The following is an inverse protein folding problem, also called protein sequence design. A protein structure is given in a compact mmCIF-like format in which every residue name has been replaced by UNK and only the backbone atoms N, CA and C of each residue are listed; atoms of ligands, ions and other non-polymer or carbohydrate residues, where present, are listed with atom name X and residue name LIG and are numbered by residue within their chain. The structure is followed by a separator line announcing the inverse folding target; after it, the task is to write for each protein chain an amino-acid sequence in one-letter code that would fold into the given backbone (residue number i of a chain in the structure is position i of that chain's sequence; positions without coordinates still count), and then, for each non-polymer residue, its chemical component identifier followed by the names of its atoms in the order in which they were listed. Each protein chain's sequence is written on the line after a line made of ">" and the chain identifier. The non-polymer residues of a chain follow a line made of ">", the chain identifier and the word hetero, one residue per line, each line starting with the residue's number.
data_IF_830643405841
#
_entry.id   IF_830643405841
#
_cell.length_a   1.000
_cell.length_b   1.000
_cell.length_c   1.000
_cell.angle_alpha   90.00
_cell.angle_beta   90.00
_cell.angle_gamma   90.00
#
_symmetry.space_group_name_H-M   'P 1'
#
loop_
_entity.id
_entity.type
_entity.pdbx_description
1 polymer ?
#
# COMPACT_ATOMS: atom_id res chain seq x y z
N UNK A 1 -29.86 34.76 36.79
CA UNK A 1 -29.42 33.48 36.81
C UNK A 1 -29.76 32.35 36.01
N UNK A 2 -31.01 32.50 35.19
CA UNK A 2 -32.08 31.29 34.36
C UNK A 2 -31.16 31.64 32.73
N UNK A 3 -30.20 32.46 32.30
CA UNK A 3 -29.48 32.81 31.34
C UNK A 3 -28.55 31.42 30.86
N UNK A 4 -27.90 31.59 32.21
CA UNK A 4 -26.67 30.66 32.39
C UNK A 4 -26.95 29.00 32.38
N UNK A 5 -28.04 28.58 33.19
CA UNK A 5 -28.47 27.14 32.89
C UNK A 5 -28.86 26.78 31.55
N UNK A 6 -29.75 27.77 30.64
CA UNK A 6 -30.01 27.42 29.40
C UNK A 6 -28.67 27.36 28.48
N UNK A 7 -27.86 28.11 28.56
CA UNK A 7 -26.43 27.99 27.33
C UNK A 7 -25.53 27.05 28.27
N UNK A 8 -25.77 26.49 29.45
CA UNK A 8 -24.81 25.49 29.63
C UNK A 8 -25.40 24.01 29.13
N UNK A 9 -26.94 23.62 29.13
CA UNK A 9 -27.79 22.75 28.96
C UNK A 9 -27.43 22.49 27.12
N UNK A 10 -27.43 23.82 26.49
CA UNK A 10 -27.94 23.59 25.05
C UNK A 10 -26.40 23.17 24.73
N UNK A 11 -25.23 23.68 25.11
CA UNK A 11 -23.39 23.37 25.17
C UNK A 11 -23.56 21.63 25.41
N UNK A 12 -24.15 21.68 26.29
CA UNK A 12 -24.11 20.01 26.52
C UNK A 12 -24.87 19.00 25.20
N UNK A 13 -25.78 19.55 25.22
CA UNK A 13 -26.77 18.83 23.98
C UNK A 13 -25.93 19.10 22.45
N UNK A 14 -25.32 20.51 22.41
CA UNK A 14 -24.67 19.99 21.24
C UNK A 14 -23.05 19.45 21.03
N UNK A 15 -22.07 19.24 22.03
CA UNK A 15 -21.19 18.52 22.28
C UNK A 15 -21.45 16.98 22.40
N UNK A 16 -22.84 16.85 22.84
CA UNK A 16 -23.51 14.87 22.98
C UNK A 16 -23.61 14.83 21.85
N UNK A 17 -24.33 15.50 20.78
CA UNK A 17 -24.53 15.25 19.17
C UNK A 17 -23.46 15.38 18.63
N UNK A 18 -22.55 16.08 18.67
CA UNK A 18 -21.18 16.24 18.34
C UNK A 18 -20.33 14.47 18.26
N UNK A 19 -20.50 14.04 19.84
CA UNK A 19 -19.67 12.87 19.82
C UNK A 19 -20.73 11.75 19.32
N UNK A 20 -21.57 11.90 19.22
CA UNK A 20 -22.78 10.90 18.64
C UNK A 20 -22.23 10.77 17.25
N UNK A 21 -22.48 12.10 16.49
CA UNK A 21 -22.12 11.97 15.11
C UNK A 21 -20.65 11.31 14.88
N UNK A 22 -19.23 12.14 15.59
CA UNK A 22 -17.77 11.29 15.46
C UNK A 22 -18.28 9.56 15.53
N UNK A 23 -19.22 9.67 16.64
CA UNK A 23 -18.96 7.58 17.29
C UNK A 23 -19.72 6.67 15.76
N UNK A 24 -20.96 7.49 15.23
CA UNK A 24 -21.41 7.00 14.52
C UNK A 24 -20.45 6.54 13.12
N UNK A 25 -19.73 8.32 12.56
CA UNK A 25 -18.92 8.03 11.35
C UNK A 25 -18.22 6.80 11.49
N UNK A 26 -17.42 6.80 12.54
CA UNK A 26 -16.14 6.06 12.86
C UNK A 26 -17.30 4.43 13.32
N UNK A 27 -18.23 4.11 13.21
CA UNK A 27 -18.59 2.58 12.87
C UNK A 27 -19.27 2.21 11.70
N UNK A 28 -19.56 3.94 10.99
CA UNK A 28 -19.97 3.70 9.74
C UNK A 28 -18.26 3.44 9.00
N UNK A 29 -17.69 3.53 8.94
CA UNK A 29 -15.99 3.29 8.35
C UNK A 29 -15.28 1.93 8.99
N UNK A 30 -15.62 1.58 9.68
CA UNK A 30 -15.31 0.04 10.15
C UNK A 30 -15.91 -0.82 9.61
N UNK A 31 -17.48 -0.96 9.83
CA UNK A 31 -18.54 -1.69 8.89
C UNK A 31 -17.82 -1.35 7.53
N UNK A 32 -17.65 -0.55 6.75
CA UNK A 32 -16.97 -0.35 5.43
C UNK A 32 -16.12 -1.12 5.21
N UNK A 33 -14.80 -0.82 5.85
CA UNK A 33 -13.80 -1.42 6.27
C UNK A 33 -13.64 -3.37 6.17
N UNK A 34 -14.32 -3.59 7.27
CA UNK A 34 -15.32 -4.84 7.03
C UNK A 34 -15.62 -5.24 6.08
N UNK A 35 -16.67 -5.02 5.27
CA UNK A 35 -16.92 -5.56 4.24
C UNK A 35 -15.74 -5.22 2.52
N UNK A 36 -15.22 -4.17 2.85
CA UNK A 36 -13.76 -4.16 1.53
C UNK A 36 -12.93 -6.12 2.08
N UNK A 37 -12.55 -5.84 3.74
CA UNK A 37 -12.01 -7.42 3.72
C UNK A 37 -11.97 -8.53 3.19
N UNK A 38 -13.88 -9.19 3.94
CA UNK A 38 -14.71 -9.83 3.24
C UNK A 38 -14.37 -10.13 1.51
N UNK A 39 -14.46 -8.90 0.89
CA UNK A 39 -14.03 -8.83 -0.59
C UNK A 39 -12.94 -9.21 -0.82
N UNK A 40 -11.93 -9.20 -0.18
CA UNK A 40 -10.50 -9.20 -0.40
C UNK A 40 -10.48 -10.97 -0.09
N UNK A 41 -10.61 -11.34 1.15
CA UNK A 41 -10.83 -12.56 1.04
C UNK A 41 -11.50 -13.47 0.82
N UNK A 42 -12.24 -13.01 0.23
CA UNK A 42 -13.17 -14.36 -0.89
C UNK A 42 -12.57 -14.37 -2.38
N UNK A 43 -11.75 -13.60 -2.70
CA UNK A 43 -10.54 -13.88 -4.02
C UNK A 43 -9.03 -14.51 -3.89
N UNK A 44 -9.38 -14.67 -2.39
CA UNK A 44 -7.97 -15.89 -1.69
C UNK A 44 -8.04 -16.90 -2.26
N UNK A 45 -7.14 -17.58 -3.15
CA UNK A 45 -6.82 -18.79 -3.04
C UNK A 45 -5.17 -19.21 -3.04
N UNK A 46 -5.15 -20.65 -2.67
CA UNK A 46 -3.95 -21.17 -1.91
C UNK A 46 -3.07 -20.79 -3.46
N UNK A 47 -1.80 -20.65 -2.73
CA UNK A 47 -0.72 -20.84 -4.11
C UNK A 47 -0.71 -21.86 -4.71
N UNK A 48 -0.06 -22.04 -5.92
CA UNK A 48 0.21 -23.47 -6.48
C UNK A 48 1.62 -24.22 -5.91
N UNK A 49 1.97 -23.41 -5.65
CA UNK A 49 3.90 -23.73 -4.85
C UNK A 49 3.65 -23.86 -2.98
N UNK A 50 3.45 -24.68 -2.14
CA UNK A 50 3.84 -24.30 -0.94
C UNK A 50 5.20 -23.62 -0.40
N UNK A 51 6.45 -23.92 -1.55
CA UNK A 51 7.87 -23.57 -0.56
C UNK A 51 8.79 -22.66 -2.03
N UNK A 52 9.24 -22.06 -1.91
CA UNK A 52 10.66 -21.61 -2.89
C UNK A 52 11.59 -22.30 -3.04
N UNK A 53 11.73 -22.82 -3.76
CA UNK A 53 13.24 -23.42 -4.89
C UNK A 53 14.12 -22.74 -5.12
N UNK A 54 15.44 -22.96 -4.56
CA UNK A 54 16.17 -21.96 -5.57
C UNK A 54 16.13 -21.97 -6.73
N UNK A 55 16.16 -23.55 -7.43
CA UNK A 55 16.27 -23.71 -8.62
C UNK A 55 15.37 -22.72 -9.64
N UNK A 56 13.99 -21.90 -8.76
CA UNK A 56 13.57 -20.87 -9.63
C UNK A 56 14.09 -19.96 -9.85
N UNK A 57 15.60 -19.63 -9.44
CA UNK A 57 16.12 -18.29 -9.89
C UNK A 57 16.92 -18.65 -11.09
N UNK A 58 17.39 -19.87 -11.62
CA UNK A 58 18.06 -19.85 -13.01
C UNK A 58 17.57 -19.14 -14.11
N UNK A 59 18.41 -18.75 -15.27
CA UNK A 59 17.76 -17.37 -16.01
C UNK A 59 17.19 -16.79 -15.24
N UNK A 60 16.84 -16.00 -13.99
CA UNK A 60 16.95 -14.86 -14.07
C UNK A 60 17.81 -13.93 -14.41
N UNK A 61 17.69 -12.47 -14.46
CA UNK A 61 18.71 -11.46 -14.44
C UNK A 61 19.69 -11.71 -13.06
N UNK A 62 20.90 -11.44 -13.30
CA UNK A 62 21.63 -11.78 -12.23
C UNK A 62 21.38 -10.69 -10.93
N UNK A 63 20.87 -9.80 -11.11
CA UNK A 63 20.56 -8.57 -9.69
C UNK A 63 19.63 -9.48 -8.93
N UNK A 64 18.40 -9.93 -9.68
CA UNK A 64 17.00 -10.48 -9.46
C UNK A 64 17.80 -11.67 -8.53
N UNK A 65 18.53 -12.75 -8.90
CA UNK A 65 19.11 -13.57 -8.22
C UNK A 65 19.88 -13.41 -7.05
N UNK A 66 20.82 -12.49 -7.20
CA UNK A 66 21.18 -11.94 -5.85
C UNK A 66 20.10 -11.68 -5.16
N UNK A 67 19.17 -10.51 -5.08
CA UNK A 67 17.88 -9.96 -4.11
C UNK A 67 17.78 -11.36 -3.89
N UNK A 68 16.81 -12.72 -4.26
CA UNK A 68 16.10 -13.63 -3.84
C UNK A 68 17.32 -14.35 -3.16
N UNK A 69 18.34 -14.71 -3.29
CA UNK A 69 19.86 -14.96 -2.33
C UNK A 69 19.46 -14.44 -1.06
N UNK A 70 19.78 -13.26 -0.98
CA UNK A 70 19.47 -11.95 0.10
C UNK A 70 18.93 -12.41 0.81
N UNK A 71 17.17 -12.21 0.61
CA UNK A 71 16.18 -11.96 0.92
C UNK A 71 15.30 -13.10 1.61
N UNK A 72 15.25 -14.46 0.50
CA UNK A 72 14.97 -15.48 1.20
C UNK A 72 15.81 -16.56 1.45
N UNK A 73 15.38 -17.71 1.89
CA UNK A 73 16.57 -19.26 2.01
C UNK A 73 15.37 -20.14 1.50
N UNK A 74 16.25 -21.21 1.18
CA UNK A 74 15.69 -22.29 0.20
C UNK A 74 14.70 -22.95 1.29
N UNK A 75 13.45 -23.28 0.24
CA UNK A 75 12.18 -24.15 1.63
C UNK A 75 11.53 -22.94 2.31
N UNK A 76 12.27 -21.62 1.97
CA UNK A 76 10.97 -20.26 2.46
C UNK A 76 9.82 -20.64 2.37
N UNK A 77 8.63 -20.65 3.12
CA UNK A 77 7.26 -20.79 2.57
C UNK A 77 6.92 -19.48 1.97
N UNK A 78 6.29 -20.19 1.08
CA UNK A 78 5.28 -18.98 -0.23
C UNK A 78 3.90 -18.20 0.79
N UNK A 79 4.36 -16.99 0.75
CA UNK A 79 3.18 -16.12 1.33
C UNK A 79 1.75 -15.85 0.72
N UNK A 80 0.95 -16.20 1.07
CA UNK A 80 -0.30 -16.78 1.04
C UNK A 80 -1.24 -15.09 1.02
N UNK A 81 -1.13 -14.57 2.92
CA UNK A 81 -1.31 -13.27 2.89
C UNK A 81 -0.42 -12.45 3.51
N UNK A 82 -0.39 -11.15 3.81
CA UNK A 82 0.48 -10.55 4.87
C UNK A 82 -0.76 -9.36 5.50
N UNK A 83 -0.56 -9.15 6.59
CA UNK A 83 -1.21 -7.73 7.21
C UNK A 83 0.20 -7.05 7.50
N UNK A 84 0.37 -5.79 7.39
CA UNK A 84 1.29 -4.97 7.70
C UNK A 84 0.12 -3.36 8.09
N UNK A 85 1.16 -3.14 9.37
CA UNK A 85 0.64 -2.00 10.09
C UNK A 85 1.71 -0.92 10.21
N UNK A 86 1.66 0.20 9.31
CA UNK A 86 2.58 1.85 9.24
C UNK A 86 2.22 2.55 10.04
N UNK A 87 3.21 3.35 10.70
CA UNK A 87 2.84 4.90 11.13
C UNK A 87 4.20 4.94 10.80
N UNK A 88 3.45 6.89 10.21
CA UNK A 88 4.65 7.69 9.86
C UNK A 88 4.28 9.38 9.36
N UNK A 89 4.33 9.21 8.19
CA UNK A 89 4.01 11.15 7.88
C UNK A 89 3.32 11.17 6.25
N UNK A 90 2.55 11.72 6.21
CA UNK A 90 2.00 11.77 4.76
C UNK A 90 1.60 13.16 4.36
N UNK A 91 2.35 13.92 3.23
CA UNK A 91 2.17 15.17 2.55
C UNK A 91 1.05 15.12 2.10
N UNK A 92 0.09 16.42 2.20
CA UNK A 92 -0.92 16.07 1.78
C UNK A 92 -0.77 17.09 -0.14
N UNK A 93 -0.06 17.81 -0.26
CA UNK A 93 0.21 18.76 -1.03
C UNK A 93 1.70 18.56 -1.77
N UNK A 94 1.30 18.30 -3.02
CA UNK A 94 2.10 18.51 -4.05
C UNK A 94 3.27 19.80 -4.16
N UNK A 95 2.99 20.98 -3.64
CA UNK A 95 3.61 21.96 -4.17
C UNK A 95 3.82 22.64 -2.43
N UNK A 96 3.87 22.12 -1.65
CA UNK A 96 4.21 22.32 -0.23
C UNK A 96 4.59 21.76 1.42
N UNK A 97 4.91 21.65 1.97
CA UNK A 97 5.31 20.88 2.87
C UNK A 97 4.04 21.32 3.43
N UNK A 98 2.89 20.02 3.54
CA UNK A 98 2.16 19.79 4.75
C UNK A 98 1.87 18.57 5.22
N UNK A 99 3.02 17.96 5.83
CA UNK A 99 3.21 16.66 6.54
C UNK A 99 2.30 16.49 7.18
N UNK A 100 1.66 15.28 7.41
CA UNK A 100 0.95 15.14 8.94
C UNK A 100 1.31 13.57 9.27
N UNK A 101 0.60 13.27 10.77
CA UNK A 101 1.07 12.12 11.12
C UNK A 101 -0.51 11.02 10.48
N UNK A 102 0.30 9.68 9.90
CA UNK A 102 -0.75 8.87 9.74
C UNK A 102 -0.29 7.64 10.26
N UNK A 103 -1.68 6.55 10.94
CA UNK A 103 -1.32 5.19 11.13
C UNK A 103 -1.96 4.42 10.06
N UNK A 104 -1.49 3.41 9.37
CA UNK A 104 -2.91 2.76 8.79
C UNK A 104 -2.18 1.02 9.13
N UNK A 105 -3.62 0.37 8.66
CA UNK A 105 -3.13 -1.21 8.54
C UNK A 105 -3.76 -1.66 7.09
N UNK A 106 -2.74 -2.52 6.54
CA UNK A 106 -3.01 -3.17 5.15
C UNK A 106 -3.12 -4.83 5.42
N UNK A 107 -4.17 -5.07 4.75
CA UNK A 107 -4.23 -6.65 4.67
C UNK A 107 -4.09 -6.58 2.48
N UNK A 108 -3.21 -7.87 2.57
CA UNK A 108 -2.44 -7.91 1.50
C UNK A 108 -3.14 -9.38 1.25
N UNK A 109 -3.40 -10.32 -0.34
CA UNK A 109 -3.48 -11.47 -0.33
C UNK A 109 -2.46 -11.37 -2.14
N UNK A 110 -1.59 -12.57 -2.02
CA UNK A 110 -0.51 -12.71 -2.97
C UNK A 110 -0.62 -13.34 -3.94
N UNK A 111 -1.75 -14.56 -4.05
CA UNK A 111 -1.86 -15.44 -5.12
C UNK A 111 -3.07 -14.87 -6.14
N UNK A 112 -3.71 -14.50 -6.11
CA UNK A 112 -5.22 -13.49 -6.91
C UNK A 112 -4.77 -12.19 -5.87
N UNK A 113 -3.69 -11.41 -6.99
CA UNK A 113 -3.04 -9.99 -6.22
C UNK A 113 -4.33 -9.26 -6.18
N UNK A 114 -4.13 -8.55 -5.05
CA UNK A 114 -4.86 -7.46 -4.10
C UNK A 114 -4.97 -7.27 -2.37
N UNK A 115 -5.24 -5.90 -2.39
CA UNK A 115 -5.23 -5.84 -1.10
C UNK A 115 -6.07 -4.60 -0.14
N UNK A 116 -6.27 -4.23 1.08
CA UNK A 116 -6.95 -3.34 1.20
C UNK A 116 -6.65 -2.56 2.14
N UNK A 117 -6.22 -1.16 2.17
CA UNK A 117 -5.52 -0.34 2.86
C UNK A 117 -6.25 0.66 3.41
N UNK A 118 -6.68 0.43 4.84
CA UNK A 118 -7.13 1.48 5.66
C UNK A 118 -6.23 2.38 6.33
N UNK A 119 -6.01 3.75 5.82
CA UNK A 119 -5.30 4.87 6.32
C UNK A 119 -5.97 6.06 7.60
N UNK A 120 -5.38 6.43 8.64
CA UNK A 120 -5.80 7.02 9.38
C UNK A 120 -5.00 8.40 8.82
N UNK A 121 -5.35 9.79 8.53
CA UNK A 121 -3.98 11.29 8.60
C UNK A 121 -5.13 11.91 9.41
N UNK A 122 -3.91 12.63 10.68
CA UNK A 122 -4.73 13.24 11.46
C UNK A 122 -4.46 14.83 11.13
N UNK A 123 -5.69 15.24 10.93
CA UNK A 123 -5.71 17.01 10.02
C UNK A 123 -5.68 17.77 11.22
N UNK A 124 -6.38 17.63 12.21
CA UNK A 124 -6.10 18.11 13.53
C UNK A 124 -6.54 17.62 15.08
N UNK A 125 -6.31 18.23 15.89
CA UNK A 125 -6.74 17.43 17.25
C UNK A 125 -8.21 16.93 17.37
N UNK A 126 -8.76 15.78 16.80
CA UNK A 126 -10.36 15.19 16.94
C UNK A 126 -10.50 15.47 15.55
N UNK A 127 -9.83 15.29 14.49
CA UNK A 127 -10.29 15.52 12.96
C UNK A 127 -8.95 14.55 12.22
N UNK A 128 -9.97 13.47 11.99
CA UNK A 128 -9.03 12.69 10.94
C UNK A 128 -9.62 12.27 9.62
N UNK A 129 -8.52 12.08 8.64
CA UNK A 129 -9.22 12.01 7.20
C UNK A 129 -9.19 10.41 7.38
N UNK A 130 -10.36 9.31 7.15
CA UNK A 130 -9.80 8.12 6.78
C UNK A 130 -9.98 7.86 5.47
N UNK A 131 -8.69 7.40 4.89
CA UNK A 131 -8.66 6.70 3.57
C UNK A 131 -8.83 4.95 2.99
N UNK A 132 -9.61 4.78 2.31
CA UNK A 132 -9.87 3.68 1.61
C UNK A 132 -8.69 3.46 0.52
N UNK A 133 -8.00 2.33 0.15
CA UNK A 133 -7.23 2.45 -0.91
C UNK A 133 -6.95 1.01 -1.23
N UNK A 134 -7.60 0.79 -2.09
CA UNK A 134 -8.09 -1.22 -2.60
C UNK A 134 -7.55 -1.51 -3.80
N UNK A 135 -7.28 -2.98 -4.09
CA UNK A 135 -7.19 -3.38 -5.60
C UNK A 135 -8.08 -5.26 -5.24
N UNK A 136 -8.91 -5.01 -5.51
CA UNK A 136 -9.71 -6.08 -5.54
C UNK A 136 -9.88 -6.88 -7.03
N UNK A 137 -9.65 -7.79 -7.13
CA UNK A 137 -10.00 -8.66 -8.45
C UNK A 137 -10.43 -7.68 -9.50
N UNK A 138 -8.93 -6.73 -9.84
CA UNK A 138 -9.11 -5.84 -10.96
C UNK A 138 -10.39 -4.49 -11.03
N UNK A 139 -10.21 -4.17 -9.53
CA UNK A 139 -11.00 -3.22 -9.15
C UNK A 139 -10.23 -2.24 -8.43
N UNK A 140 -9.77 -1.28 -8.57
CA UNK A 140 -9.39 -0.10 -7.60
C UNK A 140 -10.69 0.77 -6.94
N UNK A 141 -9.81 1.03 -6.02
CA UNK A 141 -10.81 1.34 -4.74
C UNK A 141 -9.87 2.74 -4.35
N UNK A 142 -10.41 4.06 -4.06
CA UNK A 142 -9.72 5.05 -3.70
C UNK A 142 -11.06 5.76 -2.81
N UNK A 143 -11.32 5.85 -1.19
CA UNK A 143 -12.28 6.52 -0.52
C UNK A 143 -11.80 7.60 0.52
N UNK A 144 -11.18 8.65 0.03
CA UNK A 144 -11.05 9.43 1.61
C UNK A 144 -12.14 10.46 2.08
N UNK A 145 -12.52 9.94 3.16
CA UNK A 145 -13.56 10.76 3.90
C UNK A 145 -13.24 11.19 5.49
N UNK A 146 -14.05 12.47 5.54
CA UNK A 146 -13.42 13.09 6.70
C UNK A 146 -14.52 12.62 7.96
N UNK A 147 -13.57 11.81 8.87
CA UNK A 147 -14.08 11.29 10.19
C UNK A 147 -15.32 10.52 9.82
N UNK A 148 -14.45 9.39 8.81
CA UNK A 148 -15.73 8.57 7.89
C UNK A 148 -17.39 9.27 7.92
N UNK A 149 -17.57 10.31 7.91
CA UNK A 149 -19.05 10.77 7.84
C UNK A 149 -19.31 10.97 6.39
N UNK A 150 -18.16 12.20 5.78
CA UNK A 150 -18.27 13.06 4.57
C UNK A 150 -17.22 12.04 3.41
N UNK A 151 -17.54 11.54 2.45
CA UNK A 151 -16.61 10.94 1.44
C UNK A 151 -16.25 12.65 0.71
N UNK A 152 -14.71 12.42 0.42
CA UNK A 152 -14.06 13.63 -0.45
C UNK A 152 -13.99 13.30 -1.95
N UNK A 153 -14.42 12.17 -2.13
CA UNK A 153 -14.00 11.74 -3.25
C UNK A 153 -14.78 9.85 -3.30
N UNK A 154 -15.16 9.39 -4.36
CA UNK A 154 -15.13 8.17 -4.33
C UNK A 154 -15.13 7.50 -5.85
N UNK A 155 -13.86 7.23 -5.78
CA UNK A 155 -13.29 6.35 -7.20
C UNK A 155 -13.40 5.11 -6.98
N UNK A 156 -13.96 4.12 -7.97
CA UNK A 156 -14.19 2.70 -7.90
C UNK A 156 -14.32 2.48 -9.32
N UNK A 157 -13.30 1.47 -9.41
CA UNK A 157 -13.79 0.69 -11.21
C UNK A 157 -12.16 0.03 -11.71
N UNK A 158 -12.71 -0.45 -12.92
CA UNK A 158 -11.17 -0.36 -13.90
C UNK A 158 -10.52 0.81 -14.88
N UNK A 159 -9.78 0.36 -15.30
CA UNK A 159 -8.80 1.60 -16.27
C UNK A 159 -8.13 1.75 -14.69
N UNK A 160 -7.74 3.10 -15.25
CA UNK A 160 -6.74 4.17 -14.28
C UNK A 160 -6.34 3.83 -13.01
N UNK A 161 -7.85 3.93 -12.53
CA UNK A 161 -7.36 3.58 -10.95
C UNK A 161 -7.07 2.48 -10.25
N UNK A 162 -7.57 1.12 -10.97
CA UNK A 162 -7.32 -0.48 -10.65
C UNK A 162 -5.43 -0.84 -11.75
N UNK A 163 -4.93 0.03 -12.53
CA UNK A 163 -4.23 0.22 -12.74
C UNK A 163 -3.06 0.70 -11.93
N UNK A 164 -3.30 2.32 -11.03
CA UNK A 164 -2.64 2.65 -9.95
C UNK A 164 -2.61 2.00 -9.39
N UNK A 165 -4.19 0.93 -8.61
CA UNK A 165 -3.69 0.08 -7.49
C UNK A 165 -2.95 -1.13 -7.42
N UNK A 166 -3.09 -1.73 -8.94
CA UNK A 166 -2.10 -2.90 -9.06
C UNK A 166 -0.84 -2.56 -9.03
N UNK A 167 -0.17 -1.22 -9.75
CA UNK A 167 1.41 -0.64 -9.43
C UNK A 167 1.49 -0.81 -7.78
N UNK A 168 0.46 -0.29 -7.20
CA UNK A 168 0.62 0.17 -5.79
C UNK A 168 1.12 -1.35 -5.01
N UNK A 169 0.42 -2.33 -5.48
CA UNK A 169 0.47 -3.77 -5.04
C UNK A 169 1.90 -4.54 -5.26
N UNK A 170 2.33 -4.12 -6.90
CA UNK A 170 3.71 -4.42 -7.40
C UNK A 170 5.05 -3.90 -6.35
N UNK A 171 4.65 -2.42 -6.31
CA UNK A 171 5.92 -1.83 -5.54
C UNK A 171 6.12 -2.44 -4.01
N UNK A 172 4.72 -2.47 -3.61
CA UNK A 172 4.79 -2.96 -2.02
C UNK A 172 5.31 -4.30 -2.15
N UNK A 173 5.55 -5.74 -2.72
CA UNK A 173 5.95 -6.29 -2.75
C UNK A 173 7.37 -6.82 -2.13
N UNK A 174 8.32 -6.02 -2.12
CA UNK A 174 9.38 -5.83 -1.32
C UNK A 174 8.70 -5.90 0.71
N UNK A 175 7.70 -5.89 1.11
CA UNK A 175 7.25 -6.31 2.01
C UNK A 175 6.76 -7.91 2.88
N UNK A 176 6.12 -8.34 1.31
CA UNK A 176 5.61 -10.03 1.11
C UNK A 176 6.89 -10.29 -0.33
N UNK A 177 8.11 -10.88 0.25
CA UNK A 177 8.93 -10.71 -1.24
C UNK A 177 8.68 -12.02 -1.67
N UNK A 178 8.21 -13.15 -1.46
CA UNK A 178 8.03 -14.25 -1.55
C UNK A 178 6.39 -14.07 -3.11
N UNK A 179 5.82 -12.72 -3.02
CA UNK A 179 5.20 -12.41 -4.44
C UNK A 179 5.96 -12.01 -5.44
N UNK A 180 7.06 -11.83 -5.20
CA UNK A 180 7.47 -11.04 -6.33
C UNK A 180 8.78 -12.44 -7.44
N UNK A 181 8.20 -13.47 -7.22
CA UNK A 181 8.76 -14.97 -7.21
C UNK A 181 8.00 -15.04 -8.77
N UNK A 182 8.72 -15.69 -9.57
CA UNK A 182 8.26 -16.33 -10.87
C UNK A 182 7.34 -17.18 -11.18
N UNK A 183 7.08 -17.57 -9.80
CA UNK A 183 6.29 -18.98 -9.63
C UNK A 183 4.62 -18.17 -8.99
N UNK A 184 5.01 -16.84 -9.07
CA UNK A 184 3.56 -15.85 -8.29
C UNK A 184 3.20 -15.00 -9.55
N UNK A 185 3.65 -15.26 -10.65
CA UNK A 185 3.20 -14.88 -11.64
C UNK A 185 4.32 -13.11 -11.98
N UNK A 186 5.17 -12.65 -11.68
CA UNK A 186 5.79 -11.97 -12.08
C UNK A 186 7.54 -11.95 -12.96
N UNK A 187 7.37 -11.60 -14.08
CA UNK A 187 8.37 -11.64 -15.10
C UNK A 187 9.50 -10.65 -14.76
N UNK A 188 10.95 -11.30 -14.95
CA UNK A 188 11.68 -10.41 -14.60
C UNK A 188 12.86 -10.38 -16.36
N UNK A 189 12.91 -9.20 -16.37
CA UNK A 189 13.71 -8.93 -17.56
C UNK A 189 15.04 -8.10 -17.15
N UNK A 190 16.00 -8.58 -17.84
CA UNK A 190 17.88 -7.65 -17.27
C UNK A 190 17.24 -6.16 -18.08
N UNK A 191 17.96 -5.43 -17.14
CA UNK A 191 18.63 -4.04 -17.74
C UNK A 191 19.47 -3.61 -17.55
N UNK A 192 20.36 -3.79 -16.40
CA UNK A 192 22.02 -4.13 -16.61
C UNK A 192 22.40 -4.99 -15.38
N UNK A 193 23.65 -4.42 -14.83
CA UNK A 193 24.44 -5.58 -13.38
C UNK A 193 23.31 -4.81 -12.49
N UNK A 194 22.60 -3.80 -12.00
CA UNK A 194 22.05 -3.10 -11.03
C UNK A 194 20.43 -2.78 -11.08
N UNK A 195 19.70 -3.23 -12.11
CA UNK A 195 18.48 -3.01 -12.23
C UNK A 195 18.19 -4.32 -13.32
N UNK A 196 17.05 -4.02 -12.90
CA UNK A 196 15.48 -5.17 -13.16
C UNK A 196 13.71 -4.70 -13.72
N UNK A 197 13.81 -4.96 -14.92
CA UNK A 197 12.14 -5.01 -15.14
C UNK A 197 11.53 -5.82 -14.38
N UNK A 198 10.18 -5.51 -13.61
CA UNK A 198 9.14 -6.36 -12.67
C UNK A 198 8.14 -6.31 -13.57
N UNK A 199 7.32 -7.54 -14.03
CA UNK A 199 6.21 -7.15 -14.71
C UNK A 199 5.36 -8.00 -14.13
N UNK A 200 4.41 -7.60 -13.81
CA UNK A 200 2.63 -8.54 -13.33
C UNK A 200 1.52 -7.99 -14.10
N UNK A 201 0.88 -9.30 -14.29
CA UNK A 201 -0.16 -9.53 -15.63
C UNK A 201 -1.13 -9.68 -14.45
N UNK A 202 -2.38 -9.31 -13.74
CA UNK A 202 -3.49 -9.37 -13.46
C UNK A 202 -4.70 -9.47 -14.12
N UNK A 203 -5.33 -10.26 -14.79
CA UNK A 203 -6.73 -10.02 -15.29
C UNK A 203 -5.84 -9.28 -16.83
N UNK A 204 -7.05 -8.27 -17.05
CA UNK A 204 -6.48 -7.74 -18.91
C UNK A 204 -5.46 -6.42 -18.02
N UNK A 205 -4.81 -6.49 -17.04
CA UNK A 205 -4.27 -5.45 -16.32
C UNK A 205 -2.26 -5.79 -16.76
N UNK A 206 -1.70 -4.88 -17.09
CA UNK A 206 -0.43 -5.39 -16.85
C UNK A 206 0.44 -4.21 -16.66
N UNK A 207 1.40 -3.91 -15.72
CA UNK A 207 2.25 -3.16 -14.96
C UNK A 207 3.46 -3.47 -14.96
N UNK A 208 4.47 -2.73 -14.84
CA UNK A 208 6.11 -3.12 -15.57
C UNK A 208 6.77 -2.06 -14.65
N UNK A 209 7.56 -1.95 -13.52
CA UNK A 209 8.31 -1.50 -12.26
C UNK A 209 9.95 -1.55 -12.58
N UNK A 210 10.36 -0.76 -12.62
CA UNK A 210 11.94 -0.68 -13.48
C UNK A 210 12.49 -0.76 -11.33
N UNK A 211 13.45 -1.65 -11.39
CA UNK A 211 13.77 -1.75 -9.62
C UNK A 211 15.34 -2.06 -9.81
N UNK A 212 15.99 -1.02 -8.72
CA UNK A 212 17.22 -1.01 -8.59
C UNK A 212 17.60 -1.34 -7.37
N UNK A 213 18.70 -2.56 -7.21
CA UNK A 213 19.11 -3.07 -6.26
C UNK A 213 20.70 -2.46 -5.91
N UNK A 214 20.89 -2.55 -4.56
CA UNK A 214 22.35 -2.43 -4.05
C UNK A 214 23.59 -3.29 -4.01
N UNK A 215 24.62 -3.14 -3.96
CA UNK A 215 25.46 -4.25 -3.68
C UNK A 215 25.42 -4.90 -3.13
N UNK A 216 24.41 -4.76 -2.02
CA UNK A 216 24.20 -6.18 -0.84
C UNK A 216 23.58 -6.62 -1.15
N UNK A 217 22.81 -6.53 -2.73
CA UNK A 217 21.30 -7.59 -3.23
C UNK A 217 19.99 -6.97 -3.15
N UNK A 218 20.14 -6.13 -2.03
CA UNK A 218 18.47 -5.32 -1.59
C UNK A 218 17.65 -4.46 -2.45
N UNK A 219 16.88 -4.35 -2.85
CA UNK A 219 15.62 -3.59 -3.47
C UNK A 219 16.29 -2.28 -3.13
N UNK A 220 16.44 -1.33 -3.36
CA UNK A 220 16.76 0.04 -3.15
C UNK A 220 15.66 0.91 -3.42
N UNK A 221 15.12 1.02 -4.83
CA UNK A 221 14.28 2.11 -5.46
C UNK A 221 13.50 1.15 -6.47
N UNK A 222 11.69 1.10 -6.90
CA UNK A 222 11.54 0.68 -7.82
C UNK A 222 10.55 2.14 -8.39
N UNK A 223 10.64 2.22 -9.92
CA UNK A 223 9.78 3.25 -10.23
C UNK A 223 8.72 2.64 -11.63
N UNK A 224 7.81 3.10 -11.26
CA UNK A 224 6.93 2.99 -12.40
C UNK A 224 7.12 4.50 -13.51
N UNK A 225 7.32 4.10 -14.49
CA UNK A 225 7.52 5.36 -15.51
C UNK A 225 6.34 6.38 -15.46
N UNK A 226 5.13 5.85 -15.77
CA UNK A 226 4.40 6.34 -16.11
C UNK A 226 3.22 6.29 -14.64
N UNK A 227 2.61 7.06 -13.95
CA UNK A 227 1.17 6.38 -13.12
C UNK A 227 0.06 7.38 -13.00
N UNK A 228 -0.91 7.45 -12.91
CA UNK A 228 -2.26 8.41 -13.27
C UNK A 228 -2.12 9.29 -11.88
N UNK A 229 -1.93 10.25 -11.67
CA UNK A 229 -2.01 11.17 -10.57
C UNK A 229 -3.32 12.22 -10.82
N UNK A 230 -4.06 12.46 -10.04
CA UNK A 230 -5.13 13.17 -9.94
C UNK A 230 -4.94 14.57 -9.59
N UNK A 231 -4.91 15.85 -10.55
CA UNK A 231 -4.29 17.20 -10.14
C UNK A 231 -5.48 17.98 -10.60
N UNK A 232 -6.26 18.70 -9.56
CA UNK A 232 -7.41 19.23 -9.65
C UNK A 232 -8.12 18.08 -10.14
N UNK A 233 -8.97 18.24 -11.85
CA UNK A 233 -9.70 17.10 -12.50
C UNK A 233 -9.24 16.49 -13.70
N UNK A 234 -7.93 16.51 -13.72
CA UNK A 234 -7.40 15.75 -15.31
C UNK A 234 -6.41 14.91 -13.79
N UNK A 235 -6.19 13.78 -14.94
CA UNK A 235 -5.05 12.74 -14.83
C UNK A 235 -4.27 13.36 -15.28
N UNK A 236 -2.95 13.10 -14.57
CA UNK A 236 -1.70 13.50 -15.76
C UNK A 236 -0.99 12.14 -15.10
N UNK A 237 -0.26 11.47 -15.94
CA UNK A 237 0.75 10.27 -16.23
C UNK A 237 2.09 11.00 -15.26
N UNK A 238 2.55 11.00 -14.69
CA UNK A 238 4.03 11.06 -13.78
C UNK A 238 4.76 10.24 -13.52
N UNK A 239 5.84 9.43 -13.27
CA UNK A 239 6.78 8.92 -12.83
C UNK A 239 6.58 8.59 -11.50
N UNK A 240 6.76 7.73 -11.02
CA UNK A 240 5.94 7.35 -9.72
C UNK A 240 7.33 6.37 -8.47
N UNK A 241 8.23 6.81 -7.67
CA UNK A 241 9.16 6.28 -7.42
C UNK A 241 8.71 5.43 -6.00
N UNK A 242 8.98 4.29 -5.10
CA UNK A 242 9.25 3.93 -3.90
C UNK A 242 10.60 3.68 -3.77
N UNK A 243 11.39 4.00 -2.38
CA UNK A 243 12.60 3.52 -2.10
C UNK A 243 12.34 2.99 -0.43
N UNK A 244 13.35 1.52 -0.16
CA UNK A 244 13.27 1.11 0.92
C UNK A 244 14.52 1.25 1.61
N UNK A 245 14.74 1.21 3.01
CA UNK A 245 15.29 1.09 3.73
C UNK A 245 15.15 0.33 5.62
N UNK A 246 16.54 0.08 5.96
CA UNK A 246 16.33 -0.64 7.29
C UNK A 246 15.61 -1.92 6.87
N UNK A 247 16.73 -2.70 6.66
CA UNK A 247 15.81 -4.27 6.07
C UNK A 247 16.37 -5.09 7.47
N UNK A 248 15.66 -5.98 8.35
CA UNK A 248 15.04 -6.45 9.28
C UNK A 248 14.90 -8.00 8.80
N UNK A 249 15.30 -8.92 9.28
CA UNK A 249 14.44 -10.48 9.47
C UNK A 249 13.32 -10.17 9.93
N UNK A 250 12.43 -11.09 8.71
CA UNK A 250 11.47 -11.39 9.70
C UNK A 250 10.62 -12.66 9.15
N UNK A 251 9.98 -13.90 10.11
CA UNK A 251 10.11 -14.85 9.71
C UNK A 251 10.88 -15.72 8.42
N UNK A 252 12.10 -15.51 8.74
CA UNK A 252 12.72 -16.05 8.20
C UNK A 252 13.41 -14.91 6.94
N UNK A 253 12.84 -13.93 6.39
CA UNK A 253 12.96 -13.22 5.37
C UNK A 253 13.66 -12.11 5.82
N UNK A 254 14.32 -11.64 4.52
CA UNK A 254 14.69 -9.58 4.65
C UNK A 254 13.88 -8.72 4.00
N UNK A 255 13.33 -8.14 4.60
CA UNK A 255 12.07 -7.27 4.60
C UNK A 255 12.56 -5.54 4.75
N UNK A 256 12.00 -4.91 4.06
CA UNK A 256 12.22 -3.40 4.51
C UNK A 256 11.56 -2.71 5.55
N UNK A 257 12.28 -2.38 6.91
CA UNK A 257 10.96 -1.61 7.95
C UNK A 257 10.65 -0.16 7.46
N UNK A 258 11.42 0.65 6.25
CA UNK A 258 11.50 1.85 6.64
C UNK A 258 10.55 2.12 4.25
N UNK A 259 9.81 2.90 4.31
CA UNK A 259 9.33 3.25 2.62
C UNK A 259 9.14 4.73 2.72
N UNK A 260 9.50 5.05 1.63
CA UNK A 260 9.25 6.13 1.12
C UNK A 260 8.68 6.45 -0.24
N UNK A 261 7.73 7.10 -0.53
CA UNK A 261 7.01 7.13 -2.13
C UNK A 261 7.22 8.15 -2.51
N UNK A 262 7.31 9.00 -3.02
CA UNK A 262 7.31 10.40 -3.78
C UNK A 262 6.57 10.11 -5.66
N UNK A 263 6.43 11.03 -6.33
CA UNK A 263 6.55 11.71 -7.77
C UNK A 263 7.67 12.33 -8.22
N UNK A 264 7.97 11.86 -9.18
CA UNK A 264 9.01 12.61 -9.59
C UNK A 264 8.98 13.70 -10.84
N UNK A 265 8.62 15.04 -10.46
CA UNK A 265 8.26 15.86 -11.55
C UNK A 265 9.62 16.45 -12.21
N UNK A 266 9.29 17.49 -13.27
CA UNK A 266 10.09 18.40 -13.57
C UNK A 266 11.02 18.80 -13.00
N UNK A 267 10.19 19.82 -11.40
CA UNK A 267 10.78 20.13 -10.19
C UNK A 267 11.04 19.63 -9.28
N UNK A 268 11.71 18.32 -10.04
CA UNK A 268 12.78 17.03 -8.90
C UNK A 268 11.73 16.09 -8.41
N UNK A 269 12.30 15.38 -6.97
CA UNK A 269 11.46 14.22 -6.29
C UNK A 269 10.25 15.10 -5.53
N UNK A 270 9.29 14.36 -5.12
CA UNK A 270 8.13 15.17 -4.51
C UNK A 270 8.04 14.24 -3.31
N UNK A 271 8.48 13.69 -2.33
CA UNK A 271 7.97 12.72 -1.13
C UNK A 271 6.14 12.96 -0.98
N UNK A 272 5.62 12.25 -0.94
CA UNK A 272 4.44 12.40 -0.03
C UNK A 272 4.26 11.37 0.92
N UNK A 273 4.42 10.46 0.92
CA UNK A 273 4.50 9.06 1.72
C UNK A 273 6.30 8.54 2.34
N UNK A 274 6.03 8.69 3.60
CA UNK A 274 7.13 8.18 4.52
C UNK A 274 6.79 6.79 5.83
N UNK A 275 6.74 5.99 5.81
CA UNK A 275 6.07 4.83 6.49
C UNK A 275 7.60 4.35 6.95
N UNK A 276 6.98 3.87 8.33
CA UNK A 276 8.06 2.66 8.80
C UNK A 276 6.58 1.10 9.15
N UNK A 277 7.46 0.53 9.07
CA UNK A 277 6.22 -0.65 9.28
C UNK A 277 6.83 -1.03 11.12
N UNK A 278 5.43 -0.58 11.43
CA UNK A 278 5.31 -0.98 13.45
C UNK A 278 4.89 -2.38 13.45
N UNK A 279 4.00 -3.13 12.70
CA UNK A 279 3.77 -4.23 12.41
C UNK A 279 3.78 -5.32 11.35
N UNK A 280 3.87 -6.74 11.22
CA UNK A 280 3.96 -7.31 10.04
C UNK A 280 3.86 -8.89 10.45
N UNK A 281 2.88 -9.30 9.87
CA UNK A 281 2.36 -10.76 10.33
C UNK A 281 1.91 -11.51 9.13
N UNK A 282 2.75 -12.43 8.80
CA UNK A 282 2.28 -13.64 7.65
C UNK A 282 1.54 -14.61 7.79
N UNK A 283 0.64 -14.74 6.57
CA UNK A 283 -0.12 -15.92 6.53
C UNK A 283 0.78 -16.97 5.42
N UNK A 284 0.93 -17.97 5.53
CA UNK A 284 2.00 -18.98 4.91
C UNK A 284 0.77 -20.25 3.90
N UNK A 285 1.01 -20.82 2.80
CA UNK A 285 0.20 -21.46 2.00
C UNK A 285 0.00 -23.11 2.77
N UNK A 286 -0.66 -23.57 2.71
CA UNK A 286 -1.01 -25.22 3.11
C UNK A 286 0.15 -25.63 3.01
#
# INVERSE_FOLDING_TARGET
>A
MHGVGWAALALGVLVSAGVGLVAFGAQRWAGSTLALLAQLEATRTPPDLARYDVSELEGLPAPVQRYFRAVLKDGQRIIAAATVKHTGTFNLSLTSEQWKPFTSQQRVVTHAPGFVWNGHVALAPGIALHVHDAYIAGVGILEPSVLGLYSLTDVQGGGEIALGELMRYLIEASWYPTALLPSQGVHWQAVDDRTANATLVDRSLSVTMRVSFGDDGLIRSACFEARGAMIGKVIVHMPWEGRWSDYQEREGMRVPMTGEVAWLTPQGRKPYYRGTVSDLVYEFGP
#
